data_IF_652598700609
#
_entry.id   IF_652598700609
#
_cell.length_a   1.000
_cell.length_b   1.000
_cell.length_c   1.000
_cell.angle_alpha   90.00
_cell.angle_beta   90.00
_cell.angle_gamma   90.00
#
_symmetry.space_group_name_H-M   'P 1'
#
loop_
_entity.id
_entity.type
_entity.pdbx_description
1 polymer ?
#
# COMPACT_ATOMS: atom_id res chain seq x y z
N UNK A 1 30.30 54.42 -43.83
CA UNK A 1 28.91 53.87 -44.63
C UNK A 1 28.15 53.22 -44.06
N UNK A 2 26.95 53.79 -43.48
CA UNK A 2 26.03 53.59 -43.91
C UNK A 2 24.76 52.19 -43.46
N UNK A 3 23.46 52.28 -42.91
CA UNK A 3 23.09 53.54 -42.80
C UNK A 3 21.55 52.58 -41.33
N UNK A 4 20.71 53.25 -40.48
CA UNK A 4 19.69 52.74 -40.26
C UNK A 4 19.39 52.71 -39.23
N UNK A 5 19.51 53.50 -37.83
CA UNK A 5 18.75 53.53 -36.71
C UNK A 5 17.13 54.47 -37.57
N UNK A 6 16.01 52.91 -36.58
CA UNK A 6 15.12 54.24 -36.51
C UNK A 6 13.52 53.83 -36.42
N UNK A 7 12.76 53.11 -35.71
CA UNK A 7 11.57 53.93 -35.40
C UNK A 7 10.58 53.26 -34.43
N UNK A 8 9.59 53.39 -33.54
CA UNK A 8 8.44 54.13 -33.40
C UNK A 8 7.57 52.66 -32.06
N UNK A 9 8.10 52.65 -30.81
CA UNK A 9 6.56 52.16 -30.27
C UNK A 9 5.64 52.78 -30.63
N UNK A 10 4.32 51.31 -30.53
CA UNK A 10 3.17 51.17 -30.54
C UNK A 10 2.82 50.71 -29.02
N UNK A 11 2.16 51.96 -28.49
CA UNK A 11 1.57 51.40 -27.37
C UNK A 11 -0.33 50.52 -28.03
N UNK A 12 -0.33 49.51 -27.18
CA UNK A 12 -1.97 48.95 -27.50
C UNK A 12 -2.38 48.76 -26.04
N UNK A 13 -3.12 49.14 -25.26
CA UNK A 13 -4.34 48.63 -23.99
C UNK A 13 -4.36 47.17 -24.03
N UNK A 14 -4.23 45.99 -23.67
CA UNK A 14 -5.25 44.96 -22.90
C UNK A 14 -6.19 45.49 -22.35
N UNK A 15 -7.51 45.97 -22.43
CA UNK A 15 -8.56 46.06 -21.75
C UNK A 15 -9.20 44.92 -21.35
N UNK A 16 -9.14 44.44 -20.46
CA UNK A 16 -10.19 43.32 -19.65
C UNK A 16 -11.71 43.56 -19.60
N UNK A 17 -12.01 42.85 -20.93
CA UNK A 17 -14.04 42.36 -21.03
C UNK A 17 -13.98 40.84 -20.41
N UNK A 18 -14.15 40.85 -19.19
CA UNK A 18 -14.69 40.02 -18.26
C UNK A 18 -16.03 39.77 -19.42
N UNK A 19 -16.25 39.57 -20.00
CA UNK A 19 -17.48 38.47 -21.16
C UNK A 19 -18.06 37.54 -19.82
N UNK A 20 -19.15 38.02 -19.19
CA UNK A 20 -19.72 36.80 -18.52
C UNK A 20 -20.75 36.19 -18.99
N UNK A 21 -20.47 34.90 -19.44
CA UNK A 21 -21.40 34.20 -19.90
C UNK A 21 -22.81 34.41 -18.99
N UNK A 22 -23.84 34.86 -19.32
CA UNK A 22 -24.83 34.09 -18.56
C UNK A 22 -25.24 33.06 -19.16
N UNK A 23 -24.65 31.83 -18.34
CA UNK A 23 -25.88 30.67 -18.16
C UNK A 23 -27.04 30.77 -17.88
N UNK A 24 -27.91 31.05 -18.73
CA UNK A 24 -29.52 31.01 -18.87
C UNK A 24 -29.69 29.52 -18.13
N UNK A 25 -29.45 29.80 -16.65
CA UNK A 25 -29.98 29.02 -15.79
C UNK A 25 -31.94 28.94 -15.59
N UNK A 26 -32.41 27.95 -16.63
CA UNK A 26 -33.56 27.61 -16.02
C UNK A 26 -33.91 27.33 -15.00
N UNK A 27 -35.05 28.33 -14.18
CA UNK A 27 -35.04 28.08 -12.96
C UNK A 27 -35.86 26.13 -13.13
N UNK A 28 -35.49 25.53 -12.56
CA UNK A 28 -36.20 24.48 -12.59
C UNK A 28 -36.93 25.03 -10.92
N UNK A 29 -38.07 24.74 -11.14
CA UNK A 29 -39.46 25.30 -10.16
C UNK A 29 -38.68 24.86 -8.73
N UNK A 30 -38.35 25.46 -8.01
CA UNK A 30 -37.89 24.69 -6.65
C UNK A 30 -39.10 25.33 -5.94
N UNK A 31 -40.21 24.34 -6.11
CA UNK A 31 -41.02 24.41 -5.35
C UNK A 31 -40.73 22.80 -4.20
N UNK A 32 -40.28 22.81 -3.37
CA UNK A 32 -39.85 22.10 -2.66
C UNK A 32 -39.25 22.46 -1.34
N UNK A 33 -40.55 24.09 -0.80
CA UNK A 33 -40.58 23.92 0.80
C UNK A 33 -40.90 23.00 1.42
N UNK A 34 -40.46 22.07 2.33
CA UNK A 34 -41.54 20.32 2.49
C UNK A 34 -40.55 19.84 2.90
N UNK A 35 -40.62 18.89 3.66
CA UNK A 35 -40.01 17.41 4.27
C UNK A 35 -40.19 16.26 2.94
N UNK A 36 -41.29 16.71 1.43
CA UNK A 36 -40.89 15.87 0.95
C UNK A 36 -39.83 14.99 0.02
N UNK A 37 -39.66 13.62 0.29
CA UNK A 37 -38.89 12.96 -0.35
C UNK A 37 -37.91 12.30 0.58
N UNK A 38 -38.07 12.50 1.91
CA UNK A 38 -37.35 12.12 3.38
C UNK A 38 -38.16 10.84 3.55
N UNK A 39 -37.49 9.54 3.22
CA UNK A 39 -38.31 8.08 3.97
C UNK A 39 -38.33 7.68 5.28
N UNK A 40 -40.02 7.19 5.85
CA UNK A 40 -39.58 7.22 7.00
C UNK A 40 -41.08 6.80 7.32
N UNK A 41 -41.37 6.36 8.48
CA UNK A 41 -42.80 6.19 9.24
C UNK A 41 -42.41 7.56 10.17
N UNK A 42 -43.96 8.30 10.66
CA UNK A 42 -43.74 9.69 11.38
C UNK A 42 -45.35 9.71 12.23
N UNK A 43 -45.72 10.27 10.98
CA UNK A 43 -47.27 9.88 11.85
C UNK A 43 -47.53 8.77 12.24
N UNK A 44 -47.50 7.37 11.34
CA UNK A 44 -48.13 6.33 11.70
C UNK A 44 -46.97 6.11 13.08
N UNK A 45 -45.98 6.38 13.78
CA UNK A 45 -45.39 5.99 15.06
C UNK A 45 -45.57 6.96 16.27
N UNK A 46 -46.34 8.01 15.74
CA UNK A 46 -46.79 8.97 16.99
C UNK A 46 -47.63 8.31 17.76
N UNK A 47 -47.47 8.79 19.50
CA UNK A 47 -48.34 8.26 20.25
C UNK A 47 -49.16 9.33 20.89
N UNK A 48 -50.84 9.57 20.78
CA UNK A 48 -51.56 8.76 20.41
C UNK A 48 -51.14 8.10 18.48
N UNK A 49 -51.55 7.19 17.55
CA UNK A 49 -51.64 6.84 16.56
C UNK A 49 -52.50 7.59 16.06
N UNK A 50 -53.37 8.78 16.59
CA UNK A 50 -53.95 9.81 15.72
C UNK A 50 -53.84 10.64 15.48
N UNK A 51 -53.97 11.39 14.23
CA UNK A 51 -54.15 12.50 13.73
C UNK A 51 -54.83 14.17 14.49
N UNK A 52 -54.22 14.68 14.65
CA UNK A 52 -54.83 15.89 15.85
C UNK A 52 -55.70 16.66 14.81
N UNK A 53 -57.05 16.82 15.08
CA UNK A 53 -58.32 17.38 14.27
C UNK A 53 -58.15 18.66 14.18
N UNK A 54 -57.30 19.17 14.30
CA UNK A 54 -56.84 21.02 14.80
C UNK A 54 -55.19 21.57 14.82
N UNK A 55 -54.82 22.66 14.10
CA UNK A 55 -53.28 22.59 14.41
C UNK A 55 -52.82 22.35 15.95
N UNK A 56 -52.06 21.72 16.36
CA UNK A 56 -51.88 21.07 18.06
C UNK A 56 -50.20 20.99 17.35
N UNK A 57 -49.56 22.09 18.12
CA UNK A 57 -47.69 22.28 18.07
C UNK A 57 -47.04 21.01 19.11
N UNK A 58 -48.05 20.27 19.83
CA UNK A 58 -48.00 18.90 20.30
C UNK A 58 -48.08 17.73 19.60
N UNK A 59 -48.51 17.65 18.27
CA UNK A 59 -48.75 16.68 16.92
C UNK A 59 -47.73 16.74 16.36
N UNK A 60 -46.45 16.40 17.01
CA UNK A 60 -45.33 16.58 16.18
C UNK A 60 -44.45 15.27 16.25
N UNK A 61 -43.28 15.23 15.01
CA UNK A 61 -42.32 14.36 15.48
C UNK A 61 -41.04 14.55 14.94
N UNK A 62 -39.81 14.23 15.10
CA UNK A 62 -38.45 14.66 14.86
C UNK A 62 -38.43 14.26 13.53
N UNK A 63 -37.59 14.78 12.57
CA UNK A 63 -37.33 14.56 10.99
C UNK A 63 -36.05 14.67 11.00
N UNK A 64 -35.09 15.59 11.53
CA UNK A 64 -33.66 15.78 11.01
C UNK A 64 -33.21 16.35 12.39
N UNK A 65 -32.64 15.49 13.27
CA UNK A 65 -32.08 16.36 14.42
C UNK A 65 -33.08 16.79 15.43
N UNK A 66 -33.21 17.91 15.76
CA UNK A 66 -33.98 18.46 16.54
C UNK A 66 -35.35 19.40 15.37
N UNK A 67 -35.26 19.20 14.28
CA UNK A 67 -36.57 19.73 13.61
C UNK A 67 -37.91 18.37 13.47
N UNK A 68 -38.70 19.17 13.89
CA UNK A 68 -39.99 18.90 13.89
C UNK A 68 -40.60 18.61 12.68
N UNK A 69 -41.60 18.11 12.50
CA UNK A 69 -42.39 17.62 11.28
C UNK A 69 -43.62 17.78 11.83
N UNK A 70 -45.04 17.70 11.27
CA UNK A 70 -46.49 17.82 11.61
C UNK A 70 -47.38 17.12 11.29
N UNK A 71 -48.38 16.53 12.06
CA UNK A 71 -49.13 15.65 11.93
C UNK A 71 -50.81 15.73 12.33
N UNK A 72 -51.07 17.15 12.21
CA UNK A 72 -52.40 17.79 12.64
C UNK A 72 -52.78 18.28 11.16
N UNK A 73 -54.21 18.34 11.24
CA UNK A 73 -55.39 18.66 9.86
C UNK A 73 -54.53 20.15 9.28
N UNK A 74 -54.22 20.61 10.29
CA UNK A 74 -53.37 22.04 9.20
C UNK A 74 -52.48 21.74 8.08
N UNK A 75 -51.63 20.17 7.89
CA UNK A 75 -51.15 19.96 7.10
C UNK A 75 -51.90 19.81 5.63
N UNK A 76 -53.26 20.10 5.50
CA UNK A 76 -54.17 20.20 4.77
C UNK A 76 -53.85 21.52 3.96
N UNK A 77 -53.04 22.58 4.18
CA UNK A 77 -52.97 23.44 3.54
C UNK A 77 -51.93 23.39 2.33
N UNK A 78 -52.05 24.19 0.73
CA UNK A 78 -51.88 24.30 -0.38
C UNK A 78 -49.99 24.47 -0.07
N UNK A 79 -49.51 25.14 0.96
CA UNK A 79 -48.09 25.41 1.63
C UNK A 79 -47.76 24.96 2.49
N UNK A 80 -47.77 23.25 2.83
CA UNK A 80 -47.92 22.09 4.07
C UNK A 80 -46.00 22.34 4.00
N UNK A 81 -45.34 23.17 4.62
CA UNK A 81 -43.82 22.76 4.25
C UNK A 81 -43.33 22.21 5.25
N UNK A 82 -44.20 22.08 6.27
CA UNK A 82 -43.87 21.17 7.76
C UNK A 82 -44.12 19.85 7.78
N UNK A 83 -45.12 19.29 7.07
CA UNK A 83 -45.50 18.14 7.25
C UNK A 83 -44.90 16.81 7.09
N UNK A 84 -44.76 16.13 8.03
CA UNK A 84 -44.55 14.91 7.96
C UNK A 84 -44.80 14.31 6.73
N UNK A 85 -43.33 13.52 6.22
CA UNK A 85 -43.67 12.76 4.80
C UNK A 85 -44.68 11.95 4.71
N UNK A 86 -45.26 11.13 5.20
CA UNK A 86 -46.04 10.27 5.75
C UNK A 86 -47.61 10.87 6.15
N UNK A 87 -47.81 12.23 6.04
CA UNK A 87 -49.01 12.58 6.56
C UNK A 87 -50.56 12.45 6.05
N UNK A 88 -50.23 12.60 4.74
CA UNK A 88 -51.29 12.31 3.53
C UNK A 88 -51.48 11.23 3.35
N UNK A 89 -50.76 10.06 3.97
CA UNK A 89 -50.75 8.00 4.16
C UNK A 89 -51.44 7.96 5.13
N UNK A 90 -51.03 8.11 6.40
CA UNK A 90 -51.47 7.92 7.49
C UNK A 90 -52.86 8.75 7.86
N UNK A 91 -52.93 9.80 7.99
CA UNK A 91 -54.46 11.25 8.23
C UNK A 91 -55.51 11.26 6.69
N UNK A 92 -54.85 11.32 5.84
CA UNK A 92 -56.01 11.41 5.01
C UNK A 92 -56.11 10.54 3.95
N UNK A 93 -55.57 8.88 4.12
CA UNK A 93 -56.33 7.51 3.66
C UNK A 93 -55.64 7.95 2.67
N UNK A 94 -54.54 8.97 1.53
CA UNK A 94 -54.19 9.13 0.12
C UNK A 94 -53.09 8.16 0.09
N UNK A 95 -53.45 7.09 0.02
CA UNK A 95 -52.11 5.90 -0.91
C UNK A 95 -50.98 6.64 -1.70
N UNK A 96 -49.74 6.53 -0.84
CA UNK A 96 -48.99 7.33 -2.19
C UNK A 96 -48.51 7.10 -3.17
N UNK A 97 -48.44 7.57 -4.18
CA UNK A 97 -48.18 6.55 -5.68
C UNK A 97 -46.92 6.20 -5.45
N UNK A 98 -46.95 4.56 -5.62
CA UNK A 98 -45.93 4.00 -6.04
C UNK A 98 -44.57 4.86 -6.34
N UNK A 99 -43.22 4.96 -5.50
CA UNK A 99 -42.44 5.62 -5.37
C UNK A 99 -41.82 4.59 -6.88
N UNK A 100 -41.36 5.36 -8.02
CA UNK A 100 -41.03 4.67 -9.59
C UNK A 100 -40.04 3.72 -9.17
N UNK A 101 -40.45 1.90 -9.13
CA UNK A 101 -39.57 1.19 -9.06
C UNK A 101 -38.01 1.85 -9.94
N UNK A 102 -37.35 2.34 -9.54
CA UNK A 102 -36.20 2.11 -10.84
C UNK A 102 -35.38 1.02 -10.65
N UNK A 103 -35.38 0.95 -12.20
CA UNK A 103 -35.22 -0.24 -12.77
C UNK A 103 -33.65 -0.28 -12.57
N UNK A 104 -32.78 -1.17 -12.49
CA UNK A 104 -31.50 -1.48 -12.33
C UNK A 104 -31.17 -2.94 -12.21
N UNK A 105 -29.79 -3.09 -11.86
CA UNK A 105 -28.88 -4.43 -11.38
C UNK A 105 -28.42 -4.22 -10.45
N UNK A 106 -27.87 -5.65 -9.73
CA UNK A 106 -26.86 -5.64 -8.65
C UNK A 106 -25.97 -6.47 -8.98
N UNK A 107 -24.98 -5.89 -8.04
CA UNK A 107 -23.70 -7.07 -8.90
C UNK A 107 -23.74 -8.20 -8.06
N UNK A 108 -22.69 -8.67 -7.39
CA UNK A 108 -22.48 -10.01 -6.81
C UNK A 108 -22.07 -9.83 -5.13
N UNK A 109 -22.09 -8.85 -4.58
CA UNK A 109 -22.22 -8.23 -3.22
C UNK A 109 -23.43 -8.09 -3.31
N UNK A 110 -24.51 -7.70 -4.48
CA UNK A 110 -26.15 -7.18 -3.68
C UNK A 110 -25.77 -5.80 -3.88
N UNK A 111 -25.04 -5.07 -4.46
CA UNK A 111 -25.21 -3.67 -4.37
C UNK A 111 -25.91 -3.09 -5.87
N UNK A 112 -26.78 -2.15 -5.39
CA UNK A 112 -27.75 -1.62 -6.58
C UNK A 112 -27.29 -0.82 -7.39
N UNK A 113 -27.46 -0.75 -8.85
CA UNK A 113 -27.36 0.12 -9.69
C UNK A 113 -28.73 0.45 -10.72
N UNK A 114 -29.01 1.64 -10.74
CA UNK A 114 -30.04 1.98 -11.46
C UNK A 114 -29.49 2.15 -13.25
N UNK A 115 -30.83 1.44 -13.76
CA UNK A 115 -30.64 1.28 -15.39
C UNK A 115 -29.76 2.33 -15.95
N UNK A 116 -28.93 1.93 -16.85
CA UNK A 116 -28.03 2.96 -17.36
C UNK A 116 -26.14 2.79 -17.19
N UNK A 117 -25.81 4.07 -16.93
CA UNK A 117 -24.72 4.14 -16.96
C UNK A 117 -23.45 4.85 -17.45
N UNK A 118 -22.38 4.88 -17.51
CA UNK A 118 -21.24 4.19 -16.81
C UNK A 118 -21.16 4.50 -14.64
N UNK A 119 -20.70 3.31 -14.60
CA UNK A 119 -20.27 3.12 -13.33
C UNK A 119 -18.90 2.47 -13.05
N UNK A 120 -18.55 2.71 -12.37
CA UNK A 120 -17.08 2.34 -11.80
C UNK A 120 -17.02 1.19 -11.07
N UNK A 121 -17.08 -0.19 -10.99
CA UNK A 121 -17.19 -1.54 -10.25
C UNK A 121 -16.16 -1.53 -9.99
N UNK A 122 -14.95 -1.94 -8.66
CA UNK A 122 -14.05 -2.12 -8.89
C UNK A 122 -13.01 -1.32 -9.66
N UNK A 123 -12.38 -2.08 -10.48
CA UNK A 123 -11.36 -1.55 -11.92
C UNK A 123 -11.78 -1.74 -12.80
N UNK A 124 -13.35 -2.46 -13.16
CA UNK A 124 -13.77 -2.00 -14.83
C UNK A 124 -14.74 -1.19 -14.45
N UNK A 125 -15.31 -0.12 -15.96
CA UNK A 125 -16.23 0.35 -16.27
C UNK A 125 -17.68 -0.53 -16.80
N UNK A 126 -18.82 -0.67 -15.66
CA UNK A 126 -19.58 -0.94 -16.31
C UNK A 126 -21.01 -0.40 -16.31
N UNK A 127 -21.94 -1.27 -17.25
CA UNK A 127 -23.46 -0.67 -17.60
C UNK A 127 -24.55 -1.65 -17.12
N UNK A 128 -25.22 -1.03 -16.48
CA UNK A 128 -27.02 -1.71 -16.17
C UNK A 128 -27.49 -1.74 -17.34
N UNK A 129 -27.54 -2.90 -17.98
CA UNK A 129 -28.24 -2.32 -19.61
C UNK A 129 -29.20 -4.03 -19.57
N UNK A 130 -30.82 -3.60 -20.00
CA UNK A 130 -31.31 -4.85 -19.97
C UNK A 130 -31.46 -5.87 -20.95
N UNK A 131 -31.03 -6.97 -20.62
CA UNK A 131 -30.75 -7.99 -21.11
C UNK A 131 -31.89 -9.03 -20.71
N UNK A 132 -32.28 -9.20 -21.88
CA UNK A 132 -33.66 -9.95 -22.38
C UNK A 132 -34.75 -9.48 -21.46
N UNK A 133 -35.28 -10.42 -20.36
CA UNK A 133 -36.44 -9.70 -19.34
C UNK A 133 -35.39 -9.18 -17.89
N UNK A 134 -34.12 -8.63 -17.43
CA UNK A 134 -33.48 -8.54 -16.38
C UNK A 134 -32.63 -7.68 -16.63
N UNK A 135 -32.31 -6.68 -16.12
CA UNK A 135 -31.59 -5.66 -15.90
C UNK A 135 -30.11 -6.26 -15.64
N UNK A 136 -29.32 -6.00 -16.65
CA UNK A 136 -27.68 -7.70 -15.72
C UNK A 136 -26.35 -6.00 -16.08
N UNK A 137 -25.51 -6.61 -15.26
CA UNK A 137 -24.46 -5.35 -15.08
C UNK A 137 -23.37 -5.95 -16.12
N UNK A 138 -22.89 -5.17 -17.55
CA UNK A 138 -22.21 -5.49 -18.12
C UNK A 138 -20.90 -4.26 -18.26
N UNK A 139 -19.91 -5.24 -17.97
CA UNK A 139 -19.10 -4.43 -18.38
C UNK A 139 -17.92 -4.79 -19.82
N UNK A 140 -17.60 -3.28 -19.96
CA UNK A 140 -16.86 -3.50 -21.76
C UNK A 140 -15.97 -4.42 -21.41
N UNK A 141 -14.66 -4.35 -20.92
CA UNK A 141 -13.82 -4.98 -20.45
C UNK A 141 -13.69 -5.76 -18.96
N UNK A 142 -13.61 -6.88 -19.36
CA UNK A 142 -13.62 -7.75 -17.71
C UNK A 142 -12.03 -7.88 -17.57
N UNK A 143 -11.33 -6.67 -16.95
CA UNK A 143 -10.03 -6.60 -16.81
C UNK A 143 -9.98 -7.09 -15.29
N UNK A 144 -8.88 -8.16 -15.13
CA UNK A 144 -8.17 -8.39 -13.68
C UNK A 144 -8.20 -8.15 -12.72
N UNK A 145 -8.94 -7.13 -11.72
CA UNK A 145 -8.54 -6.30 -10.49
C UNK A 145 -7.88 -6.73 -9.76
N UNK A 146 -7.25 -6.26 -9.33
CA UNK A 146 -6.17 -6.31 -8.42
C UNK A 146 -6.72 -6.88 -6.77
N UNK A 147 -7.63 -6.04 -6.43
CA UNK A 147 -8.55 -6.77 -5.04
C UNK A 147 -9.87 -7.64 -5.90
N UNK A 148 -9.90 -8.73 -6.06
CA UNK A 148 -10.69 -9.57 -6.70
C UNK A 148 -11.76 -10.71 -5.06
N UNK A 149 -12.74 -9.99 -5.10
CA UNK A 149 -13.48 -10.06 -4.10
C UNK A 149 -14.24 -11.95 -4.05
N UNK A 150 -13.87 -12.16 -4.78
CA UNK A 150 -14.82 -13.86 -4.79
C UNK A 150 -13.51 -14.82 -4.15
N UNK A 151 -12.09 -14.00 -4.56
CA UNK A 151 -11.06 -14.60 -4.26
C UNK A 151 -11.06 -14.08 -2.66
N UNK A 152 -10.88 -13.21 -2.16
CA UNK A 152 -11.46 -12.84 -0.92
C UNK A 152 -12.56 -13.47 -0.41
N UNK A 153 -13.52 -13.89 -0.61
CA UNK A 153 -14.60 -14.85 -0.62
C UNK A 153 -14.13 -16.25 -0.31
N UNK A 154 -13.75 -16.59 -0.92
CA UNK A 154 -12.78 -17.86 -1.09
C UNK A 154 -12.24 -18.62 0.23
N UNK A 155 -10.87 -17.15 0.65
CA UNK A 155 -10.37 -17.43 1.33
C UNK A 155 -10.62 -17.44 2.87
N UNK A 156 -11.63 -16.37 2.82
CA UNK A 156 -12.21 -16.27 4.11
C UNK A 156 -13.21 -17.35 4.77
N UNK A 157 -13.49 -18.05 3.89
CA UNK A 157 -14.39 -19.00 3.99
C UNK A 157 -13.51 -20.93 4.50
N UNK A 158 -12.28 -20.69 3.76
CA UNK A 158 -11.71 -21.49 3.82
C UNK A 158 -10.67 -21.90 5.02
N UNK A 159 -10.16 -22.88 5.29
CA UNK A 159 -9.72 -22.96 6.24
C UNK A 159 -8.23 -23.24 6.09
N UNK A 160 -7.67 -21.44 5.87
CA UNK A 160 -6.15 -21.21 5.48
C UNK A 160 -5.27 -20.83 6.51
N UNK A 161 -4.06 -20.99 6.39
CA UNK A 161 -3.31 -20.41 7.67
C UNK A 161 -3.11 -18.96 7.67
N UNK A 162 -3.65 -18.45 6.74
CA UNK A 162 -3.84 -17.06 6.71
C UNK A 162 -5.24 -16.06 6.36
N UNK A 163 -5.10 -15.26 6.23
CA UNK A 163 -6.77 -14.68 5.81
C UNK A 163 -6.51 -12.89 4.81
N UNK A 164 -7.03 -13.04 4.26
CA UNK A 164 -6.98 -12.04 3.07
C UNK A 164 -8.08 -10.53 3.59
N UNK A 165 -7.99 -9.38 2.79
CA UNK A 165 -8.59 -8.29 3.26
C UNK A 165 -8.77 -7.75 1.78
N UNK A 166 -9.51 -6.59 1.65
CA UNK A 166 -9.91 -5.62 0.94
C UNK A 166 -8.98 -4.40 1.46
N UNK A 167 -8.00 -3.56 0.47
CA UNK A 167 -7.26 -2.46 0.75
C UNK A 167 -8.07 -1.27 -0.38
N UNK A 168 -8.40 -0.45 0.30
CA UNK A 168 -9.24 0.95 -0.50
C UNK A 168 -7.54 1.24 -1.11
N UNK A 169 -6.61 1.25 -0.88
CA UNK A 169 -5.47 2.14 -1.46
C UNK A 169 -5.84 0.86 -2.87
N UNK A 170 -5.89 -0.37 -2.84
CA UNK A 170 -5.48 -0.92 -4.12
C UNK A 170 -6.77 -1.64 -4.62
N UNK A 171 -7.91 -0.78 -4.47
CA UNK A 171 -9.28 -1.01 -5.11
C UNK A 171 -9.74 0.24 -6.08
N UNK A 172 -10.00 0.10 -7.05
CA UNK A 172 -10.08 0.10 -8.35
C UNK A 172 -8.91 0.15 -9.55
N UNK A 173 -7.84 -0.58 -9.16
CA UNK A 173 -7.00 -0.88 -9.90
C UNK A 173 -6.67 -2.28 -10.37
N UNK A 174 -6.44 -2.18 -11.60
CA UNK A 174 -5.92 -3.35 -12.10
C UNK A 174 -4.63 -4.60 -11.71
N UNK A 175 -5.07 -6.27 -11.51
CA UNK A 175 -3.89 -6.74 -11.68
C UNK A 175 -2.92 -6.30 -11.80
N UNK A 176 -2.64 -5.97 -13.28
CA UNK A 176 -1.61 -5.81 -14.04
C UNK A 176 -1.03 -4.58 -13.56
N UNK A 177 -1.72 -3.49 -13.32
CA UNK A 177 -0.91 -2.34 -11.90
C UNK A 177 -0.43 -2.40 -11.11
N UNK A 178 -0.95 -3.60 -10.33
CA UNK A 178 -0.14 -3.81 -9.45
C UNK A 178 1.29 -4.86 -9.19
N UNK A 179 1.13 -5.68 -10.14
CA UNK A 179 2.44 -6.35 -10.83
C UNK A 179 2.88 -5.34 -11.20
N UNK A 180 2.86 -4.55 -11.90
CA UNK A 180 3.52 -3.25 -12.58
C UNK A 180 4.50 -2.59 -11.44
N UNK A 181 3.61 -1.95 -10.84
CA UNK A 181 3.72 -0.94 -9.57
C UNK A 181 4.65 -1.53 -8.28
N UNK A 182 4.06 -2.73 -8.05
CA UNK A 182 4.49 -3.07 -6.18
C UNK A 182 5.45 -4.39 -6.60
N UNK A 183 5.76 -4.85 -7.65
CA UNK A 183 6.60 -6.37 -8.31
C UNK A 183 7.73 -5.56 -8.87
N UNK A 184 9.01 -4.65 -8.91
CA UNK A 184 10.09 -3.95 -9.09
C UNK A 184 11.36 -5.13 -9.24
N UNK A 185 11.08 -6.06 -8.74
CA UNK A 185 12.63 -6.95 -8.86
C UNK A 185 12.79 -8.08 -9.81
N UNK A 186 13.53 -7.56 -10.68
CA UNK A 186 14.23 -8.39 -11.71
C UNK A 186 14.75 -9.92 -11.55
N UNK A 187 14.39 -10.82 -11.76
CA UNK A 187 15.00 -11.88 -11.46
C UNK A 187 16.40 -11.96 -11.80
N UNK A 188 17.91 -12.76 -10.74
CA UNK A 188 18.72 -12.52 -10.99
C UNK A 188 19.21 -13.48 -11.96
N UNK A 189 20.22 -12.86 -12.56
CA UNK A 189 20.85 -13.39 -13.90
C UNK A 189 21.51 -14.98 -13.25
N UNK A 190 22.23 -15.48 -14.23
CA UNK A 190 22.67 -16.96 -14.22
C UNK A 190 24.09 -16.76 -13.59
N UNK A 191 24.15 -16.09 -13.75
CA UNK A 191 26.00 -15.97 -12.88
C UNK A 191 26.28 -15.50 -11.75
N UNK A 192 24.52 -14.46 -11.26
CA UNK A 192 24.60 -14.22 -9.84
C UNK A 192 24.22 -15.01 -9.03
N UNK A 193 23.36 -15.94 -9.52
CA UNK A 193 22.90 -17.04 -8.98
C UNK A 193 23.20 -18.03 -8.80
N UNK A 194 24.82 -18.51 -9.49
CA UNK A 194 25.90 -18.80 -9.37
C UNK A 194 26.87 -18.34 -8.47
N UNK A 195 26.77 -17.08 -8.06
CA UNK A 195 27.22 -17.17 -6.37
C UNK A 195 27.88 -17.54 -5.48
N UNK A 196 29.22 -17.96 -5.39
CA UNK A 196 29.75 -18.53 -4.29
C UNK A 196 28.85 -18.56 -2.75
N UNK A 197 28.04 -19.25 -2.46
CA UNK A 197 27.38 -19.40 -0.75
C UNK A 197 28.60 -18.95 0.48
N UNK A 198 28.14 -18.25 1.29
CA UNK A 198 29.37 -18.15 1.82
C UNK A 198 28.78 -19.50 3.38
N UNK A 199 29.78 -19.91 3.61
CA UNK A 199 29.43 -20.76 4.50
C UNK A 199 29.21 -20.25 5.88
N UNK A 200 28.39 -20.89 6.61
CA UNK A 200 28.34 -19.81 8.13
C UNK A 200 27.60 -21.21 8.80
N UNK A 201 28.97 -20.89 9.93
CA UNK A 201 28.44 -22.27 11.10
C UNK A 201 27.66 -22.33 11.92
N UNK A 202 26.50 -22.78 12.33
CA UNK A 202 25.32 -22.48 12.81
C UNK A 202 25.28 -22.25 14.06
N UNK A 203 24.44 -21.53 14.93
CA UNK A 203 24.67 -20.79 16.40
C UNK A 203 23.70 -21.54 17.28
N UNK A 204 23.81 -22.55 17.28
CA UNK A 204 23.32 -23.53 17.69
C UNK A 204 23.14 -23.81 19.44
N UNK A 205 21.69 -24.08 19.97
CA UNK A 205 20.36 -24.07 19.73
C UNK A 205 20.06 -22.40 18.75
N UNK A 206 19.21 -22.61 17.87
CA UNK A 206 18.16 -21.94 17.18
C UNK A 206 17.24 -21.38 18.38
N UNK A 207 16.57 -20.53 18.36
CA UNK A 207 15.01 -20.60 19.53
C UNK A 207 14.26 -19.98 18.33
N UNK A 208 13.18 -21.20 18.74
CA UNK A 208 11.99 -21.06 18.00
C UNK A 208 11.48 -19.60 17.55
N UNK A 209 11.16 -18.77 18.08
CA UNK A 209 10.77 -17.53 17.92
C UNK A 209 12.11 -16.47 17.83
N UNK A 210 12.28 -15.25 16.53
CA UNK A 210 13.35 -14.46 17.02
C UNK A 210 12.82 -13.05 15.77
N UNK A 211 13.03 -11.96 16.92
CA UNK A 211 12.34 -10.23 15.86
C UNK A 211 13.43 -9.54 15.97
N UNK A 212 14.28 -9.24 15.16
CA UNK A 212 15.55 -8.47 15.27
C UNK A 212 15.26 -7.27 15.97
N UNK A 213 13.47 -6.82 15.67
CA UNK A 213 13.40 -5.20 16.67
C UNK A 213 13.59 -5.47 18.25
N UNK A 214 13.01 -6.77 18.74
CA UNK A 214 13.26 -6.78 19.77
C UNK A 214 14.99 -7.02 20.04
N UNK A 215 15.76 -7.71 19.74
CA UNK A 215 17.06 -7.87 19.60
C UNK A 215 18.02 -6.76 19.73
N UNK A 216 17.62 -6.16 18.91
CA UNK A 216 18.29 -4.31 18.70
C UNK A 216 17.07 -3.37 18.79
N UNK A 217 16.53 -3.13 19.49
CA UNK A 217 15.54 -1.52 19.74
C UNK A 217 16.15 -0.42 19.08
N UNK A 218 15.14 0.18 18.27
CA UNK A 218 15.78 1.23 17.63
C UNK A 218 16.70 1.23 16.75
N UNK A 219 16.69 -0.18 16.32
CA UNK A 219 18.01 0.17 14.99
C UNK A 219 17.55 -0.88 14.01
N UNK A 220 16.10 -1.13 13.49
CA UNK A 220 15.33 -1.94 12.54
C UNK A 220 14.39 -0.52 12.47
N UNK A 221 14.61 -0.31 11.13
CA UNK A 221 13.74 1.12 10.71
C UNK A 221 12.14 0.47 10.16
N UNK A 222 11.13 1.41 10.31
CA UNK A 222 9.56 0.60 10.32
C UNK A 222 9.73 0.50 8.58
N UNK A 223 8.42 0.27 8.39
CA UNK A 223 8.09 -0.05 6.85
C UNK A 223 7.70 0.83 6.14
N UNK A 224 8.44 0.88 4.77
CA UNK A 224 7.96 2.02 4.04
C UNK A 224 7.10 2.25 3.11
N UNK A 225 6.96 2.89 2.04
CA UNK A 225 5.75 2.70 1.09
C UNK A 225 6.61 3.23 0.14
N UNK A 226 6.70 2.52 -1.17
CA UNK A 226 6.93 2.48 -2.48
C UNK A 226 6.07 3.10 -3.49
N UNK A 227 4.93 3.72 -2.99
CA UNK A 227 4.27 4.07 -3.80
C UNK A 227 3.86 2.93 -5.09
N UNK A 228 3.46 3.86 -6.20
CA UNK A 228 3.04 3.54 -7.80
C UNK A 228 4.42 3.49 -8.56
N UNK A 229 5.51 2.74 -7.67
CA UNK A 229 7.12 2.54 -8.57
C UNK A 229 7.59 1.43 -8.29
N UNK A 230 7.31 0.44 -9.13
CA UNK A 230 8.40 -0.56 -8.50
C UNK A 230 9.94 -0.58 -8.46
N UNK A 231 9.69 -0.14 -6.99
CA UNK A 231 11.54 0.33 -6.64
C UNK A 231 11.73 -0.70 -5.16
N UNK A 232 11.02 -2.11 -5.13
CA UNK A 232 11.18 -2.91 -3.91
C UNK A 232 12.63 -3.16 -3.96
N UNK A 233 13.33 -3.49 -5.59
CA UNK A 233 14.70 -3.60 -5.18
C UNK A 233 16.06 -2.78 -4.61
N UNK A 234 15.34 -1.25 -4.46
CA UNK A 234 15.50 0.03 -3.67
C UNK A 234 15.66 0.01 -2.61
N UNK A 235 14.35 -0.03 -2.22
CA UNK A 235 13.49 0.01 -0.74
C UNK A 235 14.26 -1.02 0.04
N UNK A 236 14.23 -2.49 -0.27
CA UNK A 236 14.10 -3.91 0.70
C UNK A 236 16.21 -3.55 1.07
N UNK A 237 17.42 -3.03 -0.77
CA UNK A 237 18.69 -2.97 -0.26
C UNK A 237 19.25 -1.59 0.35
N UNK A 238 17.90 -0.85 0.74
CA UNK A 238 18.44 0.77 1.59
C UNK A 238 18.10 0.17 2.79
N UNK A 239 16.97 -0.51 2.64
CA UNK A 239 16.58 -0.89 3.73
C UNK A 239 17.29 -2.01 4.99
N UNK A 240 18.26 -2.92 4.46
CA UNK A 240 19.00 -3.49 4.74
C UNK A 240 20.00 -3.14 5.46
N UNK A 241 20.58 -2.10 4.19
CA UNK A 241 21.89 -1.45 4.17
C UNK A 241 21.94 -0.45 5.89
N UNK A 242 20.42 0.18 5.73
CA UNK A 242 19.83 1.43 7.00
C UNK A 242 20.12 0.09 8.57
N UNK A 243 19.44 -0.66 8.29
CA UNK A 243 19.33 -1.79 9.81
C UNK A 243 21.28 -2.52 10.40
N UNK A 244 21.46 -2.24 8.91
CA UNK A 244 22.42 -3.28 9.41
C UNK A 244 23.93 -2.36 10.04
N UNK A 245 23.80 -0.94 9.03
CA UNK A 245 24.54 -0.01 9.43
C UNK A 245 24.11 0.46 10.88
N UNK A 246 23.42 0.75 11.43
CA UNK A 246 22.80 1.04 12.59
C UNK A 246 23.47 -0.19 13.69
N UNK A 247 23.00 -1.75 13.51
CA UNK A 247 23.02 -2.40 14.03
C UNK A 247 25.01 -2.45 14.20
N UNK A 248 25.88 -2.24 13.33
CA UNK A 248 26.87 -2.70 13.33
C UNK A 248 27.65 -1.66 14.02
N UNK A 249 27.13 -0.43 13.99
CA UNK A 249 27.55 0.83 14.22
C UNK A 249 27.43 0.69 15.80
N UNK A 250 26.71 0.35 16.02
CA UNK A 250 26.22 0.90 17.86
C UNK A 250 25.44 2.04 17.75
N UNK A 251 24.46 2.32 16.63
CA UNK A 251 23.95 3.46 16.74
C UNK A 251 24.39 4.65 16.25
N UNK A 252 25.94 4.84 15.97
CA UNK A 252 26.27 5.77 15.46
C UNK A 252 26.15 6.08 14.31
N UNK A 253 25.52 5.15 12.97
CA UNK A 253 25.00 5.35 11.72
C UNK A 253 23.48 4.57 11.81
N UNK A 254 22.88 6.02 12.32
CA UNK A 254 21.43 5.85 12.60
C UNK A 254 20.51 6.65 11.38
N UNK A 255 20.72 6.24 10.39
CA UNK A 255 19.54 7.36 9.04
C UNK A 255 19.14 5.88 8.56
N UNK A 256 17.95 6.73 8.12
CA UNK A 256 16.83 5.98 7.12
C UNK A 256 17.61 6.12 6.02
N UNK A 257 18.15 5.41 4.66
CA UNK A 257 18.94 5.08 3.23
C UNK A 257 17.91 5.89 2.20
N UNK A 258 18.18 6.83 1.45
CA UNK A 258 17.72 6.91 0.14
C UNK A 258 17.58 6.04 -0.91
N UNK A 259 16.21 5.57 -0.84
CA UNK A 259 15.78 4.38 -2.34
C UNK A 259 16.18 5.26 -3.29
N UNK A 260 15.51 6.67 -3.42
CA UNK A 260 15.11 7.81 -4.48
C UNK A 260 16.58 7.79 -5.12
N UNK A 261 17.48 8.13 -4.33
CA UNK A 261 19.13 8.24 -5.10
C UNK A 261 19.45 6.72 -6.27
N UNK A 262 19.24 5.66 -5.06
CA UNK A 262 19.24 4.52 -6.10
C UNK A 262 18.39 4.35 -7.57
N UNK A 263 17.46 4.78 -7.65
CA UNK A 263 16.56 5.02 -8.70
C UNK A 263 17.01 5.81 -9.55
N UNK A 264 17.13 6.83 -9.36
CA UNK A 264 17.80 8.16 -10.09
C UNK A 264 19.39 7.79 -10.68
N UNK A 265 20.09 7.38 -9.94
CA UNK A 265 21.36 7.33 -10.44
C UNK A 265 22.31 6.30 -10.61
N UNK A 266 21.16 5.34 -10.31
CA UNK A 266 21.61 3.54 -10.60
C UNK A 266 21.04 3.05 -12.30
N UNK A 267 21.33 3.57 -13.06
CA UNK A 267 20.46 3.71 -14.19
C UNK A 267 21.56 2.75 -15.02
N UNK A 268 22.29 1.88 -14.80
CA UNK A 268 23.12 1.44 -15.35
C UNK A 268 22.82 0.01 -15.39
N UNK A 269 21.65 -0.91 -16.44
CA UNK A 269 21.35 -1.76 -16.17
C UNK A 269 20.15 -2.33 -15.60
N UNK A 270 19.86 -1.22 -15.01
CA UNK A 270 18.17 -1.15 -14.52
C UNK A 270 17.15 -0.37 -15.00
N UNK A 271 15.61 -0.23 -14.70
CA UNK A 271 14.36 0.37 -15.23
C UNK A 271 13.86 1.31 -14.78
N UNK A 272 14.45 1.56 -13.33
CA UNK A 272 13.86 2.77 -12.27
C UNK A 272 12.35 1.94 -12.32
N UNK A 273 11.37 2.47 -12.32
CA UNK A 273 10.18 2.08 -11.51
C UNK A 273 9.47 1.13 -12.27
N UNK A 274 10.50 0.93 -13.08
CA UNK A 274 9.91 -0.67 -14.43
C UNK A 274 10.83 -1.52 -13.86
N UNK A 275 11.74 -1.92 -12.75
CA UNK A 275 12.27 -2.85 -11.90
C UNK A 275 14.00 -2.55 -12.16
N UNK A 276 14.07 -3.46 -11.21
CA UNK A 276 15.79 -3.56 -11.04
C UNK A 276 16.59 -4.95 -10.38
N UNK A 277 17.62 -5.21 -10.46
CA UNK A 277 18.89 -6.29 -9.79
C UNK A 277 18.89 -5.87 -8.87
N UNK A 278 19.21 -6.68 -7.93
CA UNK A 278 19.85 -6.37 -6.78
C UNK A 278 21.08 -6.69 -6.58
N UNK A 279 21.68 -7.48 -7.60
CA UNK A 279 23.30 -7.28 -7.46
C UNK A 279 24.02 -5.88 -8.34
N UNK A 280 23.39 -5.33 -8.78
CA UNK A 280 23.60 -4.07 -9.45
C UNK A 280 23.49 -2.66 -8.06
N UNK A 281 22.16 -3.05 -7.32
CA UNK A 281 21.89 -2.23 -6.35
C UNK A 281 23.47 -2.12 -5.22
N UNK A 282 23.25 -3.44 -5.17
CA UNK A 282 24.55 -4.20 -4.20
C UNK A 282 26.17 -3.10 -4.35
N UNK A 283 26.08 -3.18 -5.84
CA UNK A 283 27.48 -2.71 -6.75
C UNK A 283 27.64 -1.37 -6.19
N UNK A 284 26.33 -0.73 -6.85
CA UNK A 284 26.41 0.87 -6.50
C UNK A 284 26.82 1.24 -5.16
N UNK A 285 25.85 0.88 -4.06
CA UNK A 285 26.00 1.17 -2.53
C UNK A 285 27.85 0.39 -1.82
N UNK A 286 27.97 -0.40 -2.83
CA UNK A 286 29.91 -0.79 -2.74
C UNK A 286 30.91 0.23 -2.95
N UNK A 287 30.21 0.79 -3.97
CA UNK A 287 31.25 1.74 -4.93
C UNK A 287 30.91 3.12 -4.42
N UNK A 288 29.70 3.51 -4.98
CA UNK A 288 29.47 4.91 -4.86
C UNK A 288 28.95 5.12 -3.72
N UNK A 289 28.15 4.61 -2.61
CA UNK A 289 27.71 4.57 -1.99
C UNK A 289 26.23 5.31 -2.10
N UNK A 290 25.27 5.64 -0.73
CA UNK A 290 24.11 6.29 -1.02
C UNK A 290 23.92 7.49 0.21
N UNK A 291 23.24 8.20 0.10
CA UNK A 291 22.65 9.48 0.96
C UNK A 291 21.56 9.00 1.90
N UNK A 292 21.19 9.47 2.96
CA UNK A 292 20.39 9.48 3.69
C UNK A 292 18.61 10.00 3.38
N UNK A 293 17.68 9.66 3.45
CA UNK A 293 16.61 10.10 2.79
C UNK A 293 16.23 11.31 3.38
N UNK A 294 16.52 12.03 3.69
CA UNK A 294 17.05 13.75 4.16
C UNK A 294 17.66 14.15 3.29
N UNK A 295 18.61 13.80 2.73
CA UNK A 295 19.22 14.50 1.70
C UNK A 295 18.66 14.30 0.31
N UNK A 296 18.17 13.24 0.15
CA UNK A 296 17.64 12.91 -1.28
C UNK A 296 16.66 12.25 -1.23
N UNK A 297 15.15 12.77 -0.88
CA UNK A 297 13.61 12.42 -0.80
C UNK A 297 13.34 11.39 -1.77
N UNK A 298 12.20 10.74 -1.19
CA UNK A 298 11.50 9.78 -2.64
C UNK A 298 10.30 10.72 -2.79
N UNK A 299 10.33 10.41 -3.89
CA UNK A 299 9.45 11.12 -4.75
C UNK A 299 8.58 10.06 -5.72
N UNK A 300 9.55 8.82 -6.30
CA UNK A 300 9.12 8.24 -7.40
C UNK A 300 7.85 7.67 -6.46
N UNK A 301 7.31 7.29 -5.72
CA UNK A 301 6.55 7.04 -5.55
C UNK A 301 4.60 7.55 -5.87
N UNK A 302 4.63 8.75 -6.39
CA UNK A 302 3.99 9.48 -6.47
C UNK A 302 4.11 9.61 -8.03
N UNK A 303 5.12 10.28 -8.69
CA UNK A 303 5.61 10.48 -10.26
C UNK A 303 5.22 9.54 -10.40
N UNK A 304 5.77 8.23 -10.52
CA UNK A 304 5.75 6.69 -11.51
C UNK A 304 6.94 6.67 -12.40
N UNK A 305 8.25 8.00 -11.73
CA UNK A 305 9.12 7.92 -12.48
C UNK A 305 10.47 8.18 -11.47
N UNK A 306 11.24 7.36 -11.98
CA UNK A 306 12.76 7.08 -11.18
C UNK A 306 13.76 8.83 -10.95
N UNK A 307 13.14 9.74 -11.64
CA UNK A 307 13.65 11.17 -11.59
C UNK A 307 14.55 11.29 -11.89
N UNK A 308 15.50 12.92 -12.39
CA UNK A 308 16.90 12.95 -12.66
C UNK A 308 17.84 12.46 -11.53
N UNK A 309 19.03 12.25 -12.01
CA UNK A 309 19.84 11.58 -11.30
C UNK A 309 20.82 13.51 -11.07
N UNK A 310 20.78 13.44 -9.47
CA UNK A 310 20.94 15.08 -9.01
C UNK A 310 22.71 14.75 -8.39
N UNK A 311 22.98 13.64 -7.97
CA UNK A 311 24.03 13.56 -7.14
C UNK A 311 24.85 12.11 -8.52
N UNK A 312 25.80 12.86 -9.20
CA UNK A 312 26.86 11.98 -9.87
C UNK A 312 27.89 11.22 -9.27
N UNK A 313 27.97 10.06 -10.26
CA UNK A 313 29.14 9.14 -9.82
C UNK A 313 30.83 9.58 -9.62
N UNK A 314 30.79 11.19 -10.11
CA UNK A 314 31.96 11.67 -10.42
C UNK A 314 31.65 12.82 -9.15
N UNK A 315 30.86 13.21 -8.07
CA UNK A 315 30.82 14.12 -7.24
C UNK A 315 32.07 13.68 -6.00
N UNK A 316 32.80 14.42 -5.98
CA UNK A 316 33.68 14.27 -4.34
C UNK A 316 32.54 14.18 -3.32
N UNK A 317 32.72 13.54 -2.56
CA UNK A 317 32.17 13.58 -0.88
C UNK A 317 31.75 14.79 -0.40
N UNK A 318 32.56 15.96 -0.82
CA UNK A 318 32.58 17.27 -0.05
C UNK A 318 31.66 17.95 -1.01
N UNK A 319 31.46 17.66 -2.56
CA UNK A 319 30.77 18.66 -3.32
C UNK A 319 28.54 18.11 -3.78
N UNK A 320 28.98 17.09 -2.46
CA UNK A 320 27.40 16.58 -2.39
C UNK A 320 26.83 17.95 -2.04
N UNK A 321 25.59 18.22 -2.84
CA UNK A 321 24.54 19.01 -3.24
C UNK A 321 23.23 18.00 -2.56
N UNK A 322 22.44 17.95 -1.04
CA UNK A 322 21.24 17.42 -1.24
C UNK A 322 20.13 18.19 -1.82
N UNK A 323 18.89 17.21 -2.81
CA UNK A 323 18.01 17.59 -3.29
C UNK A 323 17.30 18.43 -2.57
N UNK A 324 17.16 18.08 -1.23
CA UNK A 324 16.60 18.42 -0.49
C UNK A 324 16.91 20.04 0.50
N UNK A 325 18.52 20.43 0.34
CA UNK A 325 18.79 21.75 0.54
C UNK A 325 19.39 20.64 2.45
N UNK A 326 19.01 19.91 2.27
CA UNK A 326 20.31 19.09 3.91
C UNK A 326 21.79 19.40 4.03
N UNK A 327 21.88 19.83 4.99
CA UNK A 327 23.76 20.03 5.38
C UNK A 327 24.11 18.27 5.59
N UNK A 328 23.33 17.61 6.01
CA UNK A 328 23.52 16.44 5.85
C UNK A 328 24.13 15.38 5.00
N UNK A 329 25.39 15.36 4.33
CA UNK A 329 26.24 15.27 3.12
C UNK A 329 26.37 13.75 3.41
N UNK A 330 26.32 13.23 4.67
CA UNK A 330 27.05 12.19 4.59
C UNK A 330 27.04 10.66 3.19
N UNK A 331 27.45 10.46 3.20
CA UNK A 331 27.26 9.05 1.93
C UNK A 331 27.94 7.64 3.00
N UNK A 332 26.98 7.14 2.77
CA UNK A 332 26.98 5.37 3.64
C UNK A 332 27.35 4.47 2.28
N UNK A 333 28.43 3.88 2.80
CA UNK A 333 28.87 2.68 2.15
C UNK A 333 28.66 1.01 2.51
N UNK A 334 28.43 0.24 1.62
CA UNK A 334 28.58 -1.43 2.23
C UNK A 334 29.94 -2.00 2.11
N UNK A 335 29.63 -3.05 2.24
CA UNK A 335 30.93 -3.94 1.92
C UNK A 335 30.64 -4.80 0.17
N UNK A 336 31.47 -5.66 -0.42
CA UNK A 336 30.74 -6.34 -1.44
C UNK A 336 29.52 -7.26 -0.64
N UNK A 337 28.49 -7.72 -1.00
CA UNK A 337 27.58 -8.49 -0.54
C UNK A 337 27.89 -9.59 -0.85
N UNK A 338 27.17 -10.83 -0.55
CA UNK A 338 27.29 -12.22 -0.13
C UNK A 338 26.17 -12.83 -0.30
N UNK A 339 25.88 -14.07 -0.88
CA UNK A 339 24.61 -15.11 -0.87
C UNK A 339 24.96 -16.08 0.07
N UNK A 340 23.69 -15.78 1.14
CA UNK A 340 23.83 -17.06 2.24
C UNK A 340 23.12 -18.43 1.92
N UNK A 341 23.36 -19.06 2.08
CA UNK A 341 22.99 -20.41 1.88
C UNK A 341 21.45 -20.85 1.69
N UNK A 342 20.78 -21.32 0.92
CA UNK A 342 19.96 -21.97 1.26
C UNK A 342 18.72 -22.49 2.66
N UNK A 343 20.10 -22.88 3.21
CA UNK A 343 19.95 -23.65 4.24
C UNK A 343 18.39 -22.70 5.63
N UNK A 344 17.70 -22.77 6.21
CA UNK A 344 17.10 -22.46 7.01
C UNK A 344 17.76 -22.20 7.96
N UNK A 345 19.08 -22.55 8.90
CA UNK A 345 19.67 -22.77 9.49
C UNK A 345 20.75 -21.33 9.69
N UNK A 346 21.31 -21.30 8.48
CA UNK A 346 22.27 -20.62 8.28
C UNK A 346 21.73 -19.36 7.83
N UNK A 347 20.00 -19.03 7.21
CA UNK A 347 19.66 -17.66 6.85
C UNK A 347 18.80 -17.55 8.59
N UNK A 348 18.56 -18.42 9.27
CA UNK A 348 18.37 -17.69 10.48
C UNK A 348 19.94 -17.54 11.39
N UNK A 349 21.06 -17.90 11.53
CA UNK A 349 21.98 -17.88 12.05
C UNK A 349 22.68 -16.14 11.74
N UNK A 350 22.68 -16.07 10.31
CA UNK A 350 22.95 -14.61 9.74
C UNK A 350 22.11 -13.70 10.02
N UNK A 351 20.50 -14.20 10.33
CA UNK A 351 19.84 -13.00 11.00
C UNK A 351 19.79 -12.31 12.28
N UNK A 352 20.41 -13.46 12.90
CA UNK A 352 20.45 -13.31 14.76
C UNK A 352 21.78 -12.62 14.62
N UNK A 353 22.75 -13.05 14.07
CA UNK A 353 24.31 -12.32 14.07
C UNK A 353 24.47 -11.38 14.34
N UNK A 354 23.66 -10.77 12.64
CA UNK A 354 23.98 -10.21 11.87
C UNK A 354 23.24 -8.52 11.10
N UNK A 355 22.07 -9.30 12.14
CA UNK A 355 20.54 -8.26 11.53
C UNK A 355 19.85 -8.70 10.41
N UNK A 356 18.70 -8.19 9.75
CA UNK A 356 18.16 -8.33 8.79
C UNK A 356 18.90 -8.93 7.52
N UNK A 357 18.35 -9.50 6.76
CA UNK A 357 18.87 -9.84 5.36
C UNK A 357 18.11 -9.50 4.30
N UNK A 358 18.35 -9.52 2.98
CA UNK A 358 17.50 -9.11 1.80
C UNK A 358 17.24 -10.40 1.53
N UNK A 359 16.07 -10.51 0.89
CA UNK A 359 15.44 -11.98 -0.27
C UNK A 359 14.46 -11.58 -1.28
N UNK A 360 14.76 -11.94 -2.54
CA UNK A 360 13.19 -12.32 -3.31
C UNK A 360 12.75 -13.19 -3.42
N UNK A 361 11.25 -12.71 -3.59
CA UNK A 361 9.84 -14.04 -3.67
C UNK A 361 9.24 -13.78 -4.91
N UNK A 362 8.68 -14.72 -5.37
CA UNK A 362 7.55 -14.97 -6.38
C UNK A 362 6.49 -14.81 -5.64
N UNK A 363 5.75 -13.38 -5.83
CA UNK A 363 4.51 -12.73 -5.41
C UNK A 363 3.29 -13.57 -6.69
N UNK A 364 2.40 -13.81 -6.23
CA UNK A 364 0.83 -14.38 -7.01
C UNK A 364 -0.11 -13.13 -6.72
N UNK A 365 -1.43 -13.20 -7.27
CA UNK A 365 -2.26 -12.77 -7.28
C UNK A 365 -2.78 -12.39 -5.87
N UNK A 366 -3.00 -13.62 -5.01
CA UNK A 366 -3.14 -13.67 -3.80
C UNK A 366 -3.02 -13.04 -2.45
N UNK A 367 -1.62 -12.83 -2.59
CA UNK A 367 -0.87 -12.24 -1.81
C UNK A 367 -0.95 -10.31 -1.70
N UNK A 368 -1.28 -10.02 -2.62
CA UNK A 368 -1.90 -8.76 -2.81
C UNK A 368 -3.04 -8.25 -1.64
N UNK A 369 -3.38 -9.04 -1.48
CA UNK A 369 -4.52 -9.51 -0.39
C UNK A 369 -4.62 -9.85 1.26
N UNK A 370 -3.62 -9.90 1.35
CA UNK A 370 -2.80 -10.92 2.08
C UNK A 370 -2.88 -9.66 3.52
N UNK A 371 -3.68 -10.23 4.83
CA UNK A 371 -3.74 -9.41 5.86
C UNK A 371 -3.35 -10.10 7.13
N UNK A 372 -3.33 -11.24 7.28
CA UNK A 372 -2.43 -11.89 8.24
C UNK A 372 -2.37 -13.03 8.53
N UNK A 373 -1.56 -13.70 9.17
CA UNK A 373 -1.77 -15.41 9.45
C UNK A 373 -0.11 -15.89 9.21
N UNK A 374 0.01 -17.27 8.84
CA UNK A 374 1.08 -17.76 7.54
C UNK A 374 1.11 -17.73 5.96
N UNK A 375 1.08 -16.65 5.11
CA UNK A 375 1.12 -17.03 3.64
C UNK A 375 1.73 -18.39 3.34
N UNK A 376 0.77 -18.66 2.73
CA UNK A 376 1.21 -19.68 1.37
C UNK A 376 0.38 -19.54 0.37
N UNK A 377 0.73 -19.47 -0.89
CA UNK A 377 0.02 -19.14 -2.41
C UNK A 377 -1.01 -20.32 -2.35
N UNK A 378 -2.03 -19.57 -3.11
CA UNK A 378 -3.45 -20.47 -2.79
C UNK A 378 -3.43 -20.14 -4.36
N UNK A 379 -4.06 -22.04 -4.94
CA UNK A 379 -4.06 -21.64 -6.71
C UNK A 379 -5.71 -21.28 -6.75
N UNK A 380 -6.63 -20.57 -6.36
CA UNK A 380 -8.08 -20.40 -6.06
C UNK A 380 -8.13 -19.34 -7.62
N UNK A 381 -6.90 -18.67 -8.12
CA UNK A 381 -7.34 -18.08 -9.40
C UNK A 381 -7.49 -18.69 -10.78
N UNK A 382 -7.06 -19.96 -10.45
CA UNK A 382 -6.67 -20.64 -11.71
C UNK A 382 -7.94 -21.28 -12.78
N UNK A 383 -9.10 -20.99 -12.03
CA UNK A 383 -10.36 -21.37 -12.12
C UNK A 383 -10.70 -20.27 -13.24
N UNK A 384 -10.07 -19.09 -12.73
CA UNK A 384 -11.16 -17.47 -13.23
C UNK A 384 -10.19 -17.73 -14.99
N UNK A 385 -8.82 -18.30 -14.95
CA UNK A 385 -8.26 -17.99 -16.41
C UNK A 385 -6.98 -17.35 -16.05
N UNK A 386 -6.28 -17.37 -17.22
CA UNK A 386 -4.81 -16.79 -17.24
C UNK A 386 -4.40 -15.64 -17.05
N UNK A 387 -5.76 -14.82 -17.16
CA UNK A 387 -5.32 -13.48 -17.04
C UNK A 387 -5.57 -12.92 -15.15
N UNK A 388 -6.00 -13.36 -14.51
CA UNK A 388 -6.57 -13.29 -13.23
C UNK A 388 -5.09 -14.37 -12.83
N UNK A 389 -4.38 -14.96 -13.53
CA UNK A 389 -2.98 -16.17 -12.41
C UNK A 389 -1.40 -15.50 -12.71
N UNK A 390 -1.36 -14.04 -11.91
CA UNK A 390 -0.52 -13.33 -12.66
C UNK A 390 0.51 -12.97 -11.05
N UNK A 391 1.84 -12.96 -11.48
CA UNK A 391 2.86 -13.63 -10.86
C UNK A 391 4.35 -12.70 -11.28
N UNK A 392 4.94 -11.89 -10.37
CA UNK A 392 6.47 -11.38 -10.45
C UNK A 392 7.26 -10.98 -9.31
N UNK A 393 7.95 -11.15 -9.76
CA UNK A 393 9.66 -11.05 -8.53
C UNK A 393 9.43 -9.48 -7.51
N UNK A 394 9.45 -10.19 -6.49
CA UNK A 394 9.36 -8.89 -5.74
C UNK A 394 10.76 -9.25 -4.54
N UNK A 395 11.60 -8.03 -4.19
CA UNK A 395 12.35 -7.84 -2.70
C UNK A 395 11.76 -7.35 -1.23
N UNK A 396 12.00 -7.63 -0.32
CA UNK A 396 11.70 -7.84 0.75
C UNK A 396 12.88 -7.79 1.98
N UNK A 397 12.78 -7.48 3.21
CA UNK A 397 14.05 -8.01 4.26
C UNK A 397 13.21 -9.16 4.45
N UNK A 398 14.00 -10.11 5.76
CA UNK A 398 13.69 -11.04 7.10
C UNK A 398 14.34 -10.23 8.13
N UNK A 399 13.50 -10.11 8.63
CA UNK A 399 13.75 -9.54 10.05
C UNK A 399 13.64 -10.36 10.84
N UNK A 400 13.51 -11.70 11.24
CA UNK A 400 12.78 -12.75 12.18
C UNK A 400 12.24 -13.95 11.79
N UNK A 401 11.59 -15.00 12.13
CA UNK A 401 11.23 -15.77 12.30
C UNK A 401 10.22 -16.55 14.13
N UNK A 402 9.14 -17.60 13.22
CA UNK A 402 8.66 -17.73 14.88
C UNK A 402 8.04 -19.05 13.74
N UNK A 403 7.05 -19.77 14.88
CA UNK A 403 5.99 -20.70 14.53
C UNK A 403 4.62 -20.63 15.04
N UNK A 404 3.78 -20.43 13.94
CA UNK A 404 2.79 -19.84 14.41
C UNK A 404 1.55 -21.66 14.78
N UNK A 405 0.69 -21.29 15.76
CA UNK A 405 0.29 -22.32 16.45
C UNK A 405 -1.03 -22.36 16.50
N UNK A 406 -1.82 -21.20 15.72
CA UNK A 406 -3.18 -20.53 15.58
C UNK A 406 -4.27 -21.60 14.85
N UNK A 407 -3.69 -22.62 13.95
CA UNK A 407 -4.07 -23.75 13.31
C UNK A 407 -4.37 -24.73 14.00
N UNK A 408 -3.57 -24.98 15.35
CA UNK A 408 -3.40 -26.04 15.63
C UNK A 408 -2.67 -27.51 15.19
N UNK A 409 -2.20 -27.08 14.20
CA UNK A 409 -0.54 -27.79 13.39
C UNK A 409 0.49 -26.34 13.75
N UNK A 410 1.75 -26.98 14.01
CA UNK A 410 2.74 -25.62 14.05
C UNK A 410 3.10 -25.02 12.81
N UNK A 411 3.10 -24.51 12.46
CA UNK A 411 3.77 -23.40 11.33
C UNK A 411 4.87 -22.62 11.18
N UNK A 412 5.92 -23.40 11.06
CA UNK A 412 6.97 -22.27 10.71
C UNK A 412 6.70 -21.40 9.65
N UNK A 413 7.29 -20.23 10.48
CA UNK A 413 7.40 -18.87 9.34
C UNK A 413 8.73 -17.90 9.34
N UNK A 414 8.92 -17.02 8.24
CA UNK A 414 9.74 -16.14 8.45
C UNK A 414 9.27 -14.72 8.28
N UNK A 415 9.40 -13.82 9.02
CA UNK A 415 8.45 -12.73 9.40
C UNK A 415 9.43 -11.67 8.39
N UNK A 416 9.03 -10.79 7.04
CA UNK A 416 9.27 -10.09 6.70
C UNK A 416 8.99 -8.73 6.76
N UNK A 417 9.59 -7.89 6.60
CA UNK A 417 8.90 -6.47 5.88
C UNK A 417 8.89 -5.68 4.76
N UNK A 418 7.63 -5.50 4.30
CA UNK A 418 7.06 -5.45 3.16
C UNK A 418 7.67 -3.88 2.58
N UNK A 419 7.40 -3.09 1.55
CA UNK A 419 7.74 -2.12 1.15
C UNK A 419 6.13 -1.38 0.56
N UNK A 420 5.17 -1.82 1.08
CA UNK A 420 4.18 -1.35 0.86
C UNK A 420 3.24 -0.13 1.27
N UNK A 421 3.59 -0.13 2.55
CA UNK A 421 3.58 0.73 3.52
C UNK A 421 2.56 0.01 4.86
N UNK A 422 2.64 0.92 6.18
CA UNK A 422 2.20 0.26 7.15
C UNK A 422 0.59 -0.82 7.12
N UNK A 423 -0.09 0.43 6.62
CA UNK A 423 -1.56 -0.05 6.55
C UNK A 423 -1.56 -1.29 6.11
N UNK A 424 -0.49 -2.06 4.69
CA UNK A 424 -0.77 -3.12 4.20
C UNK A 424 -0.45 -4.62 5.63
N UNK A 425 -0.95 -5.46 5.54
CA UNK A 425 -0.70 -6.51 6.20
C UNK A 425 -0.52 -6.64 7.66
N UNK A 426 0.23 -7.00 8.25
CA UNK A 426 0.64 -6.67 9.79
C UNK A 426 1.22 -5.90 10.09
N UNK A 427 1.12 -4.64 10.16
CA UNK A 427 1.72 -3.16 10.25
C UNK A 427 2.98 -2.94 9.18
N UNK A 428 2.63 -3.64 7.65
CA UNK A 428 3.57 -3.68 6.87
C UNK A 428 4.49 -4.66 6.60
N UNK A 429 4.18 -5.40 7.38
CA UNK A 429 4.70 -7.15 7.68
C UNK A 429 3.98 -8.11 6.81
N UNK A 430 4.40 -9.73 7.04
CA UNK A 430 4.13 -10.23 6.91
C UNK A 430 4.69 -11.59 7.02
N UNK A 431 3.83 -12.69 6.86
CA UNK A 431 4.54 -14.18 7.57
C UNK A 431 4.49 -14.96 6.71
N UNK A 432 5.15 -15.69 5.53
CA UNK A 432 4.92 -16.79 4.92
C UNK A 432 6.40 -18.17 5.25
N UNK A 433 5.31 -19.29 4.81
CA UNK A 433 6.19 -20.48 5.23
C UNK A 433 7.37 -20.90 5.15
N UNK A 434 8.40 -20.97 6.13
CA UNK A 434 9.40 -21.22 6.15
C UNK A 434 10.19 -22.74 5.99
N UNK A 435 10.75 -23.14 5.38
CA UNK A 435 12.19 -24.56 5.33
C UNK A 435 11.31 -25.17 4.09
N UNK A 436 10.64 -24.41 3.40
CA UNK A 436 9.84 -25.26 2.08
C UNK A 436 10.35 -24.54 1.08
N UNK A 437 11.55 -22.89 0.59
CA UNK A 437 11.71 -22.42 0.12
C UNK A 437 10.34 -21.96 -0.55
N UNK A 438 9.21 -21.99 -0.02
CA UNK A 438 7.75 -21.80 -0.69
C UNK A 438 7.98 -19.94 -1.51
N UNK A 439 7.43 -19.78 -2.79
CA UNK A 439 7.83 -19.07 -3.86
C UNK A 439 9.10 -18.47 -3.20
N UNK A 440 10.23 -19.60 -3.61
CA UNK A 440 11.61 -19.08 -4.02
C UNK A 440 11.88 -18.09 -2.45
N UNK A 441 11.39 -18.16 -1.53
CA UNK A 441 11.72 -17.16 -0.39
C UNK A 441 13.52 -17.35 -0.14
N UNK A 442 13.52 -18.45 -0.17
CA UNK A 442 14.82 -18.89 0.48
C UNK A 442 15.82 -19.10 -0.59
N UNK A 443 15.61 -18.85 -1.96
CA UNK A 443 16.60 -19.42 -2.76
C UNK A 443 17.59 -18.35 -3.14
N UNK A 444 17.83 -17.39 -2.97
CA UNK A 444 18.42 -15.85 -2.89
C UNK A 444 18.23 -14.61 -1.84
N UNK A 445 19.08 -15.02 -1.09
CA UNK A 445 18.90 -14.45 -0.17
C UNK A 445 20.42 -13.52 0.44
N UNK A 446 20.27 -12.07 0.38
CA UNK A 446 21.80 -11.39 0.50
C UNK A 446 22.04 -10.72 1.77
N UNK A 447 23.48 -10.72 2.65
CA UNK A 447 23.71 -9.94 3.06
C UNK A 447 25.08 -9.36 2.92
N UNK A 448 25.11 -8.17 3.58
CA UNK A 448 25.71 -7.67 3.42
C UNK A 448 26.52 -6.83 4.66
N UNK A 449 27.77 -6.57 4.87
CA UNK A 449 28.41 -5.09 6.24
C UNK A 449 28.42 -4.00 5.61
N UNK A 450 27.95 -2.98 6.87
CA UNK A 450 28.28 -1.66 6.75
C UNK A 450 30.13 -1.24 6.62
N UNK A 451 30.58 -0.30 5.49
CA UNK A 451 31.84 0.01 5.40
C UNK A 451 31.98 0.32 7.04
N UNK A 452 33.81 -0.31 6.96
CA UNK A 452 33.93 0.54 8.72
C UNK A 452 33.78 -0.69 9.57
N UNK A 453 33.20 -1.72 9.40
CA UNK A 453 32.47 -2.56 10.95
C UNK A 453 33.43 -3.74 11.08
N UNK A 454 34.35 -4.28 9.76
CA UNK A 454 35.62 -4.74 10.11
C UNK A 454 36.63 -4.53 10.73
N UNK A 455 36.99 -3.44 10.95
CA UNK A 455 37.92 -3.26 12.49
C UNK A 455 37.13 -3.43 13.69
N UNK A 456 36.32 -3.11 13.82
CA UNK A 456 35.39 -3.17 15.12
C UNK A 456 34.69 -4.54 15.74
N UNK A 457 34.97 -5.66 14.86
CA UNK A 457 33.85 -7.26 14.44
C UNK A 457 35.50 -8.09 15.20
N UNK A 458 36.70 -7.41 15.18
CA UNK A 458 37.88 -7.76 16.16
C UNK A 458 37.75 -7.24 17.02
N UNK A 459 37.92 -6.23 17.17
CA UNK A 459 37.33 -5.50 18.40
C UNK A 459 36.30 -6.11 19.58
N UNK A 460 35.02 -6.01 18.90
CA UNK A 460 33.93 -6.83 19.59
C UNK A 460 34.03 -8.20 19.60
N UNK A 461 34.50 -9.16 18.90
CA UNK A 461 35.19 -10.64 19.25
C UNK A 461 36.42 -10.55 20.12
N UNK A 462 37.03 -10.14 20.45
CA UNK A 462 38.25 -9.83 21.31
C UNK A 462 37.33 -9.31 22.79
N UNK A 463 36.68 -7.97 22.93
CA UNK A 463 35.89 -8.22 24.40
C UNK A 463 34.89 -9.06 24.58
N UNK A 464 34.14 -9.59 23.69
CA UNK A 464 33.48 -10.83 23.88
C UNK A 464 34.09 -12.29 24.90
N UNK A 465 35.26 -12.37 23.91
CA UNK A 465 35.69 -13.36 24.25
C UNK A 465 36.27 -12.97 26.00
N UNK A 466 36.97 -11.25 26.21
CA UNK A 466 37.32 -11.07 27.33
C UNK A 466 35.98 -11.32 28.85
N UNK A 467 35.26 -10.46 28.31
CA UNK A 467 33.82 -10.71 29.39
C UNK A 467 33.43 -12.56 29.35
N UNK A 468 33.73 -13.47 28.56
CA UNK A 468 33.49 -15.23 28.49
C UNK A 468 34.65 -14.97 29.76
N UNK A 469 35.95 -14.87 29.45
CA UNK A 469 36.68 -15.60 30.53
C UNK A 469 36.56 -14.79 31.57
N UNK A 470 35.98 -13.59 31.81
CA UNK A 470 35.79 -12.76 33.01
C UNK A 470 35.03 -13.76 34.18
N UNK A 471 33.78 -14.22 32.89
CA UNK A 471 32.34 -14.53 34.18
C UNK A 471 33.04 -16.04 34.14
N UNK A 472 33.82 -16.59 33.43
CA UNK A 472 34.71 -17.85 33.82
C UNK A 472 35.43 -17.76 35.19
N UNK A 473 36.27 -16.85 35.30
CA UNK A 473 36.58 -16.62 36.23
C UNK A 473 36.14 -15.76 37.85
N UNK A 474 34.89 -15.88 37.34
CA UNK A 474 34.11 -15.22 38.87
C UNK A 474 33.37 -16.37 39.07
N UNK A 475 33.15 -17.44 38.53
CA UNK A 475 32.29 -19.17 39.09
C UNK A 475 33.32 -20.10 39.43
N UNK A 476 34.87 -19.50 39.96
CA UNK A 476 35.58 -20.01 40.32
C UNK A 476 36.20 -19.22 41.82
#
# INVERSE_FOLDING_TARGET
MAKGERMVSARTEWALLLLFVRSIVLPVPTSAIGFGGIPGDYCLLRKPVQCCNNRDDDCTMPILGNHLCYCDRFCKRDDGDDCCPDFRAVCEGIQPSPSPQIKGCHDELGTFYPAGGPYKVNCNSCSCTLSGQEYKLQCEERNACLIQEDLLRKVSQGQYSWKATNYSTFWGQTLDDGVKYRLGTLYPERSVKNMNEILIEPTLPLPERFDARERWPGFIYPVRDQGNCGASWAFSTTAVSADRLAIQSGGKYHHVLSSQQLLSCNQARQRGCNGGYLDRAWWYIRKYGVVSEECYPYVSGRTNEPGECHILRSTSPTEIKCPSGSEDRRIFKMTPPYRISTSEDDIMTEIMSNGPVQTTFLVHEDFFMYKSGVYRHLRLAAEKGRQYEKSGYHSVRIIGWGVDHSTGTPIKYWLCANSWGEDWGENGLFRIVRGENHCDIETFVIGAWGKGSKKRRRKFKVVRKLRHLRRQQQQM
#
